data_IF_165592846397
#
_entry.id   IF_165592846397
#
_cell.length_a   1.000
_cell.length_b   1.000
_cell.length_c   1.000
_cell.angle_alpha   90.00
_cell.angle_beta   90.00
_cell.angle_gamma   90.00
#
_symmetry.space_group_name_H-M   'P 1'
#
loop_
_entity.id
_entity.type
_entity.pdbx_description
1 polymer ?
#
# COMPACT_ATOMS: atom_id res chain seq x y z
N UNK A 1 -2.25 -7.65 -3.52
CA UNK A 1 -1.87 -8.07 -4.74
C UNK A 1 -2.75 -9.23 -5.92
N UNK A 2 -2.99 -10.20 -5.20
CA UNK A 2 -3.81 -10.82 -6.23
C UNK A 2 -5.32 -10.20 -6.74
N UNK A 3 -6.14 -9.73 -6.06
CA UNK A 3 -7.03 -8.81 -6.58
C UNK A 3 -6.70 -7.80 -7.82
N UNK A 4 -5.60 -7.19 -7.38
CA UNK A 4 -5.20 -6.24 -8.77
C UNK A 4 -4.66 -7.06 -10.08
N UNK A 5 -4.38 -7.96 -10.17
CA UNK A 5 -3.89 -8.86 -11.02
C UNK A 5 -5.55 -9.95 -11.72
N UNK A 6 -6.40 -9.95 -10.86
CA UNK A 6 -7.77 -10.42 -11.39
C UNK A 6 -8.50 -8.73 -12.07
N UNK A 7 -8.11 -7.87 -11.66
CA UNK A 7 -8.44 -6.77 -12.00
C UNK A 7 -8.18 -6.10 -13.63
N UNK A 8 -7.10 -7.12 -14.26
CA UNK A 8 -6.73 -6.81 -15.71
C UNK A 8 -5.46 -6.12 -15.33
N UNK A 9 -4.69 -5.65 -14.14
CA UNK A 9 -3.51 -4.85 -14.36
C UNK A 9 -2.38 -5.80 -14.47
N UNK A 10 -1.25 -5.59 -16.08
CA UNK A 10 -0.26 -6.81 -16.41
C UNK A 10 1.04 -6.80 -15.37
N UNK A 11 1.18 -5.61 -14.82
CA UNK A 11 2.56 -5.79 -13.89
C UNK A 11 2.38 -5.31 -12.55
N UNK A 12 2.36 -5.60 -11.43
CA UNK A 12 2.11 -4.66 -10.51
C UNK A 12 3.46 -5.05 -9.82
N UNK A 13 3.94 -3.65 -9.19
CA UNK A 13 5.40 -3.21 -9.19
C UNK A 13 5.70 -3.81 -7.62
N UNK A 14 4.80 -3.06 -7.12
CA UNK A 14 4.70 -3.39 -5.36
C UNK A 14 3.38 -3.24 -4.90
N UNK A 15 2.89 -3.83 -3.46
CA UNK A 15 1.97 -3.37 -2.69
C UNK A 15 2.46 -3.97 -1.62
N UNK A 16 2.43 -2.33 -0.31
CA UNK A 16 3.22 -2.48 0.66
C UNK A 16 2.86 -1.41 1.23
N UNK A 17 3.00 -2.34 2.65
CA UNK A 17 2.71 -1.26 3.98
C UNK A 17 3.79 -0.62 4.59
N UNK A 18 4.09 0.65 4.68
CA UNK A 18 4.74 1.42 5.39
C UNK A 18 4.44 2.63 6.38
N UNK A 19 5.14 3.46 7.16
CA UNK A 19 5.48 4.52 8.43
C UNK A 19 4.67 5.42 7.58
N UNK A 20 3.74 6.30 7.62
CA UNK A 20 3.04 7.56 6.98
C UNK A 20 4.38 8.67 6.86
N UNK A 21 5.41 8.71 7.72
CA UNK A 21 6.56 9.52 7.88
C UNK A 21 7.77 9.61 7.26
N UNK A 22 8.23 7.78 7.79
CA UNK A 22 9.77 7.88 7.65
C UNK A 22 9.90 6.74 6.11
N UNK A 23 8.43 5.98 5.78
CA UNK A 23 8.57 4.93 4.87
C UNK A 23 9.17 3.79 5.41
N UNK A 24 9.32 3.65 6.47
CA UNK A 24 10.21 2.67 7.21
C UNK A 24 8.79 1.32 7.21
N UNK A 25 9.22 -0.19 7.44
CA UNK A 25 8.28 -1.44 7.58
C UNK A 25 7.45 -1.13 8.40
N UNK A 26 5.84 -0.76 8.21
CA UNK A 26 5.00 -0.74 9.05
C UNK A 26 4.72 -1.18 10.10
N UNK A 27 4.41 -0.55 11.42
CA UNK A 27 4.28 -1.17 12.53
C UNK A 27 2.68 -0.91 12.96
N UNK A 28 1.51 -1.56 13.68
CA UNK A 28 0.45 -1.33 14.49
C UNK A 28 0.30 -0.33 15.08
N UNK A 29 1.14 -0.12 15.93
CA UNK A 29 1.41 1.12 17.10
C UNK A 29 1.19 2.43 15.99
N UNK A 30 1.65 2.72 15.02
CA UNK A 30 2.37 3.77 14.13
C UNK A 30 1.03 4.19 13.05
N UNK A 31 0.85 5.04 12.65
CA UNK A 31 0.05 5.39 10.89
C UNK A 31 1.01 5.07 10.12
N UNK A 32 0.44 4.27 9.24
CA UNK A 32 0.44 3.87 8.30
C UNK A 32 0.24 4.27 6.29
N UNK A 33 0.68 3.81 5.44
CA UNK A 33 0.07 3.67 4.28
C UNK A 33 0.43 2.39 3.10
N UNK A 34 -1.14 1.88 3.29
CA UNK A 34 -0.32 0.96 1.73
C UNK A 34 -0.61 1.57 0.26
N UNK A 35 0.42 1.49 0.41
CA UNK A 35 1.13 1.38 -1.06
C UNK A 35 1.36 1.04 -2.16
N UNK A 36 0.71 1.30 -3.54
CA UNK A 36 0.28 0.02 -4.57
C UNK A 36 1.10 1.15 -5.97
N UNK A 37 1.70 0.49 -6.84
CA UNK A 37 2.22 0.68 -7.85
C UNK A 37 1.39 -0.12 -8.81
N UNK A 38 1.10 -0.01 -10.33
CA UNK A 38 0.57 -0.91 -11.12
C UNK A 38 0.64 -0.18 -12.63
N UNK A 39 0.99 -0.72 -13.41
CA UNK A 39 1.17 -0.48 -14.75
C UNK A 39 -0.75 -1.12 -15.99
N UNK A 40 -0.73 -0.34 -16.05
CA UNK A 40 -2.04 -0.47 -16.99
C UNK A 40 -1.94 0.47 -18.57
N UNK A 41 -1.92 -0.65 -19.50
CA UNK A 41 -0.86 -0.70 -20.71
C UNK A 41 0.68 -0.14 -20.75
N UNK A 42 0.62 0.73 -21.27
CA UNK A 42 2.14 1.68 -20.70
C UNK A 42 2.33 2.67 -19.53
N UNK A 43 0.87 2.79 -19.27
CA UNK A 43 0.76 3.89 -17.81
C UNK A 43 0.94 3.23 -16.09
N UNK A 44 1.74 3.90 -15.96
CA UNK A 44 2.33 3.59 -14.29
C UNK A 44 0.70 4.54 -13.25
N UNK A 45 0.19 3.61 -12.85
CA UNK A 45 -0.57 3.97 -11.72
C UNK A 45 0.39 4.03 -10.21
N UNK A 46 -0.04 5.10 -9.47
CA UNK A 46 0.19 4.88 -7.69
C UNK A 46 -0.85 5.01 -7.39
N UNK A 47 -0.95 4.77 -6.30
CA UNK A 47 -2.25 4.96 -5.02
C UNK A 47 -1.84 4.75 -3.43
N UNK A 48 -2.31 5.12 -2.74
CA UNK A 48 -1.95 5.07 -1.40
C UNK A 48 -3.55 5.32 -0.58
N UNK A 49 -3.47 4.10 0.42
CA UNK A 49 -4.64 4.70 1.52
C UNK A 49 -4.17 4.90 2.72
N UNK A 50 -4.54 4.86 3.84
CA UNK A 50 -3.80 5.36 5.34
C UNK A 50 -4.50 4.32 6.57
N UNK A 51 -3.69 3.87 7.00
CA UNK A 51 -4.07 3.19 7.86
C UNK A 51 -3.71 4.06 8.99
N UNK A 52 -4.76 4.08 9.95
CA UNK A 52 -4.75 4.64 11.37
C UNK A 52 -4.21 4.28 12.30
N UNK A 53 -3.16 4.36 12.76
CA UNK A 53 -2.65 3.72 14.29
C UNK A 53 -3.84 3.26 14.89
N UNK A 54 -3.78 1.68 15.46
CA UNK A 54 -5.12 1.22 16.36
C UNK A 54 -3.98 1.53 17.91
N UNK A 55 -4.17 2.34 18.74
CA UNK A 55 -4.35 2.16 20.09
C UNK A 55 -4.71 1.06 20.75
N UNK A 56 -3.86 0.21 21.38
CA UNK A 56 -4.41 -1.25 21.83
C UNK A 56 -5.39 -0.59 23.11
N UNK A 57 -6.11 -0.77 23.64
CA UNK A 57 -6.66 -0.29 25.34
C UNK A 57 -5.63 -1.03 26.14
N UNK A 58 -5.52 -0.49 27.33
CA UNK A 58 -4.34 -1.51 28.37
C UNK A 58 -4.99 -2.37 28.87
#
# INVERSE_FOLDING_TARGET
RQALVEAGFRKVDYVAARESLTLAPWRRDRDGRVLAAVWLGTTRLIDNVEIPAVMSPP
#
